data_IF_274768879415
#
_entry.id   IF_274768879415
#
_cell.length_a   1.000
_cell.length_b   1.000
_cell.length_c   1.000
_cell.angle_alpha   90.00
_cell.angle_beta   90.00
_cell.angle_gamma   90.00
#
_symmetry.space_group_name_H-M   'P 1'
#
loop_
_entity.id
_entity.type
_entity.pdbx_description
1 polymer ?
#
# COMPACT_ATOMS: atom_id res chain seq x y z
N UNK A 1 -49.29 -16.41 58.33
CA UNK A 1 -49.21 -15.74 57.78
C UNK A 1 -48.36 -14.23 57.17
N UNK A 2 -47.41 -14.65 56.57
CA UNK A 2 -46.28 -13.53 56.43
C UNK A 2 -45.96 -13.27 55.03
N UNK A 3 -46.89 -12.10 54.63
CA UNK A 3 -46.52 -12.12 53.05
C UNK A 3 -45.56 -11.38 52.77
N UNK A 4 -44.57 -11.91 52.09
CA UNK A 4 -43.04 -10.84 51.84
C UNK A 4 -43.43 -10.41 50.51
N UNK A 5 -43.52 -8.62 50.57
CA UNK A 5 -43.74 -7.70 49.04
C UNK A 5 -42.22 -8.14 48.37
N UNK A 6 -42.24 -8.91 47.19
CA UNK A 6 -40.61 -8.45 46.72
C UNK A 6 -40.73 -7.19 45.48
N UNK A 7 -39.93 -6.44 45.92
CA UNK A 7 -40.01 -4.94 44.86
C UNK A 7 -38.87 -5.81 43.90
N UNK A 8 -39.75 -5.85 42.64
CA UNK A 8 -38.99 -5.54 41.52
C UNK A 8 -38.08 -4.14 41.28
N UNK A 9 -36.77 -4.29 41.00
CA UNK A 9 -36.06 -4.09 40.61
C UNK A 9 -35.49 -3.84 39.23
N UNK A 10 -36.35 -2.59 38.40
CA UNK A 10 -36.05 -2.34 36.79
C UNK A 10 -34.94 -1.85 36.92
N UNK A 11 -34.08 -2.85 36.31
CA UNK A 11 -32.69 -2.12 35.72
C UNK A 11 -32.91 -1.79 34.31
N UNK A 12 -32.53 -0.37 34.25
CA UNK A 12 -32.89 0.30 33.23
C UNK A 12 -31.71 0.36 31.92
N UNK A 13 -31.88 -0.54 31.08
CA UNK A 13 -30.49 -0.46 30.28
C UNK A 13 -30.79 0.45 29.00
N UNK A 14 -30.29 1.55 29.16
CA UNK A 14 -29.98 1.87 28.37
C UNK A 14 -28.96 1.88 27.33
N UNK A 15 -29.95 0.98 25.93
CA UNK A 15 -28.71 1.19 24.84
C UNK A 15 -28.54 2.19 24.39
N UNK A 16 -27.63 2.98 24.08
CA UNK A 16 -27.09 3.58 23.49
C UNK A 16 -27.36 3.41 21.87
N UNK A 17 -28.17 3.80 20.95
CA UNK A 17 -28.15 3.19 19.45
C UNK A 17 -27.61 4.46 19.37
N UNK A 18 -26.51 3.90 18.98
CA UNK A 18 -25.71 4.44 17.94
C UNK A 18 -26.49 4.96 16.72
N UNK A 19 -26.65 6.16 15.89
CA UNK A 19 -27.23 6.54 15.08
C UNK A 19 -26.79 5.35 14.33
N UNK A 20 -28.26 5.09 13.57
CA UNK A 20 -27.66 4.12 12.35
C UNK A 20 -27.47 5.16 10.98
N UNK A 21 -26.46 5.13 10.14
CA UNK A 21 -26.09 5.97 9.62
C UNK A 21 -27.10 5.95 8.69
N UNK A 22 -27.54 7.36 7.80
CA UNK A 22 -29.21 7.43 6.79
C UNK A 22 -29.00 6.19 5.94
N UNK A 23 -30.60 5.67 5.37
CA UNK A 23 -30.25 4.37 4.59
C UNK A 23 -29.17 4.73 3.28
N UNK A 24 -28.52 3.95 3.74
CA UNK A 24 -27.17 3.76 2.32
C UNK A 24 -27.63 3.86 1.14
N UNK A 25 -27.44 5.29 0.43
CA UNK A 25 -27.59 5.13 -0.88
C UNK A 25 -26.52 3.86 -1.61
N UNK A 26 -27.18 3.03 -2.92
CA UNK A 26 -26.78 1.83 -2.89
C UNK A 26 -25.97 2.09 -4.44
N UNK A 27 -25.02 1.85 -4.68
CA UNK A 27 -24.14 1.73 -5.92
C UNK A 27 -25.26 0.89 -7.23
N UNK A 28 -24.20 0.65 -8.35
CA UNK A 28 -25.22 0.45 -9.73
C UNK A 28 -24.81 -1.26 -9.58
N UNK A 29 -24.02 -1.60 -8.65
CA UNK A 29 -24.12 -3.10 -8.20
C UNK A 29 -24.89 -3.19 -7.73
N UNK A 30 -25.63 -2.93 -6.24
CA UNK A 30 -26.73 -3.15 -5.45
C UNK A 30 -26.07 -2.86 -4.30
N UNK A 31 -24.84 -2.74 -4.04
CA UNK A 31 -23.98 -2.69 -2.60
C UNK A 31 -24.57 -1.21 -1.75
N UNK A 32 -24.28 -0.83 -0.33
CA UNK A 32 -24.15 -0.32 0.42
C UNK A 32 -23.73 0.79 0.00
N UNK A 33 -23.38 2.04 0.22
CA UNK A 33 -22.48 3.12 0.14
C UNK A 33 -22.91 3.77 1.28
N UNK A 34 -21.24 4.18 1.78
CA UNK A 34 -20.61 4.66 3.16
C UNK A 34 -20.10 5.88 2.48
N UNK A 35 -20.37 7.33 2.87
CA UNK A 35 -19.82 8.23 2.76
C UNK A 35 -19.09 8.66 4.24
N UNK A 36 -17.68 8.49 4.35
CA UNK A 36 -16.62 8.93 5.24
C UNK A 36 -15.90 10.54 4.52
N UNK A 37 -15.80 11.18 5.36
CA UNK A 37 -15.09 12.65 5.47
C UNK A 37 -13.26 12.47 6.59
N UNK A 38 -13.14 11.55 7.32
CA UNK A 38 -12.46 11.96 8.08
C UNK A 38 -11.26 10.27 8.56
N UNK A 39 -10.10 10.09 8.93
CA UNK A 39 -9.88 8.58 9.16
C UNK A 39 -10.70 7.99 10.28
N UNK A 40 -11.41 8.85 11.18
CA UNK A 40 -12.12 7.56 12.16
C UNK A 40 -13.12 7.19 11.80
N UNK A 41 -14.31 7.97 10.92
CA UNK A 41 -15.50 7.14 10.09
C UNK A 41 -15.05 6.40 8.71
N UNK A 42 -13.94 6.87 8.18
CA UNK A 42 -12.89 5.84 7.09
C UNK A 42 -12.74 4.75 8.46
N UNK A 43 -11.62 4.51 9.28
CA UNK A 43 -11.66 3.57 10.08
C UNK A 43 -12.72 2.77 10.54
N UNK A 44 -14.00 3.34 11.20
CA UNK A 44 -15.14 2.60 11.49
C UNK A 44 -16.14 2.03 10.08
N UNK A 45 -16.05 2.82 9.30
CA UNK A 45 -16.10 2.06 8.13
C UNK A 45 -15.88 0.70 7.35
N UNK A 46 -14.69 0.49 7.63
CA UNK A 46 -13.61 -0.36 7.17
C UNK A 46 -13.57 -1.58 8.38
N UNK A 47 -13.48 -1.76 9.42
CA UNK A 47 -13.45 -2.40 10.46
C UNK A 47 -14.45 -2.75 10.77
N UNK A 48 -16.10 -2.58 10.38
CA UNK A 48 -16.94 -3.06 11.14
C UNK A 48 -17.73 -3.69 10.11
N UNK A 49 -17.88 -5.44 10.78
CA UNK A 49 -17.74 -6.25 9.90
C UNK A 49 -19.68 -6.39 9.26
N UNK A 50 -20.63 -5.32 9.52
CA UNK A 50 -21.46 -5.44 9.65
C UNK A 50 -21.96 -4.38 8.07
N UNK A 51 -20.50 -4.02 7.52
CA UNK A 51 -20.61 -3.13 6.39
C UNK A 51 -20.17 -4.42 5.23
N UNK A 52 -19.92 -5.10 5.42
CA UNK A 52 -19.35 -6.43 4.65
C UNK A 52 -20.09 -6.38 2.69
N UNK A 53 -19.23 -6.43 2.25
CA UNK A 53 -20.14 -6.10 0.98
C UNK A 53 -20.02 -4.49 0.51
N UNK A 54 -20.05 -3.58 1.51
CA UNK A 54 -20.37 -2.04 0.58
C UNK A 54 -19.22 -1.62 0.16
N UNK A 55 -19.34 -0.47 -0.57
CA UNK A 55 -18.89 0.68 -0.80
C UNK A 55 -18.29 1.78 0.05
N UNK A 56 -17.56 2.36 0.54
CA UNK A 56 -16.67 3.50 1.16
C UNK A 56 -16.02 4.66 0.64
N UNK A 57 -17.26 5.17 0.54
CA UNK A 57 -16.95 7.00 -0.45
C UNK A 57 -16.42 7.71 0.34
N UNK A 58 -14.44 8.35 -0.37
CA UNK A 58 -14.22 9.73 0.26
C UNK A 58 -14.78 10.51 -0.21
N UNK A 59 -15.26 11.28 0.32
CA UNK A 59 -15.86 12.94 0.21
C UNK A 59 -14.57 14.02 0.30
N UNK A 60 -13.84 13.43 1.04
CA UNK A 60 -12.44 14.45 0.67
C UNK A 60 -10.82 13.74 1.04
N UNK A 61 -10.19 14.77 0.94
CA UNK A 61 -8.68 14.11 1.17
C UNK A 61 -8.80 14.15 3.14
N UNK A 62 -8.09 12.50 3.41
CA UNK A 62 -8.32 11.98 4.87
C UNK A 62 -7.03 12.23 4.96
N UNK A 63 -6.45 12.17 6.33
CA UNK A 63 -5.27 12.52 6.87
C UNK A 63 -5.76 10.90 7.78
N UNK A 64 -4.59 9.72 7.14
CA UNK A 64 -4.57 8.85 8.45
C UNK A 64 -3.91 8.41 9.55
N UNK A 65 -3.87 8.53 10.58
CA UNK A 65 -3.28 8.98 12.26
C UNK A 65 -3.49 7.15 12.77
N UNK A 66 -3.91 6.31 12.23
CA UNK A 66 -3.45 4.68 12.42
C UNK A 66 -3.80 3.88 11.60
N UNK A 67 -2.92 2.85 11.70
CA UNK A 67 -3.23 1.20 10.66
C UNK A 67 -4.63 0.76 10.87
N UNK A 68 -5.17 0.54 9.77
CA UNK A 68 -6.71 -0.49 9.92
C UNK A 68 -6.38 -2.00 11.12
N UNK A 69 -6.94 -2.35 11.82
CA UNK A 69 -6.60 -3.38 13.06
C UNK A 69 -7.58 -4.35 12.32
N UNK A 70 -8.88 -4.71 11.95
CA UNK A 70 -9.35 -5.86 10.84
C UNK A 70 -10.03 -4.55 9.26
N UNK A 71 -10.24 -5.52 8.58
CA UNK A 71 -10.63 -5.37 7.53
C UNK A 71 -12.02 -5.91 7.25
N UNK A 72 -13.37 -5.30 6.82
CA UNK A 72 -14.68 -6.33 7.04
C UNK A 72 -14.58 -7.20 5.38
N UNK A 73 -15.09 -7.79 5.43
CA UNK A 73 -15.23 -8.37 4.10
C UNK A 73 -15.84 -7.93 2.90
N UNK A 74 -14.99 -7.63 1.60
CA UNK A 74 -15.51 -6.97 0.17
C UNK A 74 -15.60 -5.57 0.04
N UNK A 75 -15.21 -5.32 0.98
CA UNK A 75 -15.25 -3.39 1.49
C UNK A 75 -14.80 -2.63 -0.43
N UNK A 76 -15.01 -2.40 -0.93
CA UNK A 76 -14.21 -1.07 -2.06
C UNK A 76 -14.51 -0.18 -1.17
N UNK A 77 -12.80 0.54 -0.89
CA UNK A 77 -12.94 2.05 -0.75
C UNK A 77 -12.40 3.08 -2.00
N UNK A 78 -13.84 3.57 -2.43
CA UNK A 78 -13.60 4.66 -3.54
C UNK A 78 -13.20 6.18 -2.72
N UNK A 79 -12.27 6.17 -3.46
CA UNK A 79 -11.18 7.47 -3.11
C UNK A 79 -11.90 8.73 -4.10
N UNK A 80 -12.57 8.53 -4.65
CA UNK A 80 -13.26 9.68 -5.91
C UNK A 80 -12.66 10.77 -6.43
N UNK A 81 -11.35 10.64 -6.52
CA UNK A 81 -9.83 11.17 -7.00
C UNK A 81 -9.00 11.82 -5.17
N UNK A 82 -9.77 11.68 -4.56
CA UNK A 82 -9.14 11.76 -3.24
C UNK A 82 -7.91 11.13 -2.86
N UNK A 83 -7.16 11.33 -1.62
CA UNK A 83 -6.09 11.23 -1.63
C UNK A 83 -6.02 10.67 0.37
N UNK A 84 -5.46 9.15 0.56
CA UNK A 84 -5.58 9.07 1.73
C UNK A 84 -3.74 9.34 2.06
N UNK A 85 -3.97 10.30 3.30
CA UNK A 85 -2.42 10.19 3.74
C UNK A 85 -1.73 9.78 4.87
N UNK A 86 -0.79 9.22 4.96
CA UNK A 86 -0.60 8.44 5.98
C UNK A 86 0.41 8.97 6.67
N UNK A 87 0.61 9.71 7.51
CA UNK A 87 1.68 10.33 8.28
C UNK A 87 2.13 9.55 9.86
N UNK A 88 2.08 8.30 9.29
CA UNK A 88 2.77 7.69 10.62
C UNK A 88 3.75 7.23 10.49
N UNK A 89 4.70 6.93 11.45
CA UNK A 89 6.21 5.96 11.94
C UNK A 89 5.35 4.81 12.39
N UNK A 90 4.59 4.49 11.70
CA UNK A 90 3.98 2.52 11.36
C UNK A 90 4.55 2.06 10.78
N UNK A 91 4.27 0.43 10.34
CA UNK A 91 4.78 -0.41 9.15
C UNK A 91 4.07 -0.54 7.86
N UNK A 92 3.05 -0.37 8.43
CA UNK A 92 2.38 -0.13 6.74
C UNK A 92 0.00 0.32 6.73
N UNK A 93 -0.19 0.88 6.14
CA UNK A 93 -1.61 1.10 6.12
C UNK A 93 -2.42 -0.54 6.50
N UNK A 94 -2.20 -1.03 5.41
CA UNK A 94 -2.93 -2.22 4.89
C UNK A 94 -1.86 -3.68 5.94
N UNK A 95 -2.34 -4.43 7.06
CA UNK A 95 -0.98 -5.71 7.43
C UNK A 95 -1.94 -6.75 7.44
N UNK A 96 -2.22 -7.08 6.10
CA UNK A 96 -2.93 -8.87 5.94
C UNK A 96 -1.83 -9.94 6.65
N UNK A 97 -2.37 -10.67 7.69
CA UNK A 97 -2.11 -11.48 8.19
C UNK A 97 -1.69 -12.55 7.26
N UNK A 98 -0.83 -14.08 7.70
CA UNK A 98 -0.80 -15.20 6.95
C UNK A 98 -2.29 -15.86 7.23
N UNK A 99 -3.17 -16.06 6.21
CA UNK A 99 -4.26 -17.04 5.98
C UNK A 99 -5.60 -15.48 6.16
N UNK A 100 -5.19 -14.65 6.45
CA UNK A 100 -6.54 -13.53 6.31
C UNK A 100 -5.98 -13.32 4.66
N UNK A 101 -7.64 -13.52 4.40
CA UNK A 101 -8.00 -12.97 3.46
C UNK A 101 -9.04 -11.91 3.31
N UNK A 102 -8.99 -10.57 2.54
CA UNK A 102 -9.55 -9.09 2.63
C UNK A 102 -10.01 -9.55 0.96
N UNK A 103 -10.72 -9.09 0.74
CA UNK A 103 -11.33 -8.66 -0.93
C UNK A 103 -11.52 -6.47 -0.71
N UNK A 104 -10.67 -6.16 0.13
CA UNK A 104 -10.16 -4.83 -0.03
C UNK A 104 -10.00 -4.13 -1.22
N UNK A 105 -10.83 -3.73 -2.08
CA UNK A 105 -10.16 -2.92 -3.18
C UNK A 105 -10.29 -1.19 -3.14
N UNK A 106 -9.41 -1.41 -2.77
CA UNK A 106 -8.92 0.74 -2.88
C UNK A 106 -9.08 0.94 -4.70
N UNK A 107 -10.13 1.61 -4.88
CA UNK A 107 -10.19 2.29 -6.04
C UNK A 107 -10.08 3.74 -5.98
N UNK A 108 -10.02 4.49 -7.22
CA UNK A 108 -9.76 5.55 -7.41
C UNK A 108 -9.05 6.78 -6.26
N UNK A 109 -8.33 6.16 -5.94
CA UNK A 109 -7.87 6.64 -4.47
C UNK A 109 -5.89 6.84 -4.77
N UNK A 110 -5.62 7.58 -4.76
CA UNK A 110 -4.02 8.12 -4.28
C UNK A 110 -3.68 7.95 -2.85
N UNK A 111 -2.82 7.05 -2.01
CA UNK A 111 -2.34 6.74 -1.15
C UNK A 111 -1.08 7.34 -0.92
N UNK A 112 -0.73 8.44 -0.15
CA UNK A 112 0.51 8.77 0.12
C UNK A 112 1.36 8.91 1.74
N UNK A 113 2.38 8.97 1.25
CA UNK A 113 3.12 9.93 2.96
C UNK A 113 3.67 8.59 3.51
N UNK A 114 3.77 7.12 3.57
CA UNK A 114 3.93 6.23 4.53
C UNK A 114 5.23 5.93 4.61
N UNK A 115 5.69 5.91 6.21
CA UNK A 115 7.25 5.66 7.18
C UNK A 115 7.16 4.55 7.64
N UNK A 116 7.47 3.48 7.02
CA UNK A 116 7.29 1.85 7.38
C UNK A 116 8.91 1.12 7.38
N UNK A 117 8.99 0.35 8.71
CA UNK A 117 10.04 -0.43 9.39
C UNK A 117 10.63 -1.76 7.76
N UNK A 118 9.50 -2.01 7.30
CA UNK A 118 9.49 -3.69 6.19
C UNK A 118 8.76 -3.79 5.36
N UNK A 119 7.88 -2.40 4.98
CA UNK A 119 6.90 -2.40 3.71
C UNK A 119 6.27 -0.64 3.54
N UNK A 120 5.97 -0.81 2.66
CA UNK A 120 4.95 -0.06 1.93
C UNK A 120 3.95 0.54 2.69
N UNK A 121 2.89 1.03 1.96
CA UNK A 121 1.20 1.31 2.38
C UNK A 121 0.85 -0.12 2.59
N UNK A 122 0.91 -1.11 1.75
CA UNK A 122 0.42 -2.51 1.79
C UNK A 122 1.75 -3.21 2.19
N UNK A 123 1.54 -4.01 3.51
CA UNK A 123 2.35 -5.35 3.53
C UNK A 123 1.12 -6.56 3.40
N UNK A 124 1.24 -7.29 2.49
CA UNK A 124 0.68 -8.90 2.56
C UNK A 124 1.25 -10.15 2.47
N UNK A 125 1.32 -10.95 3.52
CA UNK A 125 0.98 -12.26 3.52
C UNK A 125 0.16 -13.07 3.84
N UNK A 126 -1.29 -12.58 3.22
CA UNK A 126 -2.72 -13.41 3.12
C UNK A 126 -2.91 -13.51 1.56
N UNK A 127 -4.04 -12.89 1.34
CA UNK A 127 -4.99 -12.97 0.10
C UNK A 127 -5.73 -11.29 -0.17
N UNK A 128 -4.82 -10.32 -1.03
CA UNK A 128 -5.89 -9.48 -1.34
C UNK A 128 -6.29 -9.83 -2.83
N UNK A 129 -7.91 -9.06 -2.95
CA UNK A 129 -8.38 -8.98 -4.23
C UNK A 129 -7.55 -8.01 -5.25
N UNK A 130 -8.49 -7.52 -6.49
CA UNK A 130 -7.83 -6.66 -7.39
C UNK A 130 -7.33 -5.28 -6.40
N UNK A 131 -6.62 -4.79 -6.67
CA UNK A 131 -6.07 -3.24 -6.47
C UNK A 131 -5.97 -2.20 -7.46
N UNK A 132 -6.88 -0.84 -7.36
CA UNK A 132 -7.06 0.04 -8.38
C UNK A 132 -7.11 1.26 -8.21
N UNK A 133 -5.59 1.64 -7.35
CA UNK A 133 -5.24 2.23 -6.67
C UNK A 133 -3.87 3.08 -7.15
N UNK A 134 -4.34 4.46 -7.29
CA UNK A 134 -2.19 4.68 -7.29
C UNK A 134 -1.75 5.40 -6.13
N UNK A 135 -0.39 4.71 -6.34
CA UNK A 135 0.55 4.91 -4.79
C UNK A 135 1.81 6.36 -5.45
N UNK A 136 1.10 7.12 -4.98
CA UNK A 136 1.87 8.17 -4.84
C UNK A 136 3.36 8.89 -3.72
N UNK A 137 4.33 8.74 -3.92
CA UNK A 137 5.08 9.48 -2.67
C UNK A 137 4.45 8.51 -1.36
N UNK A 138 4.42 7.21 -1.78
CA UNK A 138 4.58 6.58 -0.45
C UNK A 138 6.47 6.48 -0.18
N UNK A 139 6.65 6.22 1.68
CA UNK A 139 8.25 5.68 1.52
C UNK A 139 8.37 4.70 2.89
N UNK A 140 9.67 4.13 2.42
CA UNK A 140 9.79 3.09 3.26
C UNK A 140 11.50 3.29 4.08
N UNK A 141 11.30 4.23 5.30
CA UNK A 141 12.69 4.35 5.77
C UNK A 141 13.20 3.25 7.12
N UNK A 142 14.40 2.51 6.88
CA UNK A 142 14.75 1.91 7.82
C UNK A 142 16.39 2.17 8.36
N UNK A 143 16.69 2.15 9.27
CA UNK A 143 17.61 2.60 9.75
C UNK A 143 19.01 1.22 9.93
N UNK A 144 18.02 0.58 10.75
CA UNK A 144 18.97 -0.69 10.63
C UNK A 144 18.37 -2.14 10.06
N UNK A 145 17.07 -2.24 9.78
CA UNK A 145 16.43 -3.00 8.85
C UNK A 145 16.48 -2.85 7.35
N UNK A 146 15.95 -4.20 6.79
CA UNK A 146 15.65 -3.48 5.18
C UNK A 146 14.73 -2.68 5.03
N UNK A 147 14.67 -1.96 3.97
CA UNK A 147 13.42 -1.47 3.46
C UNK A 147 13.06 -1.93 2.29
N UNK A 148 11.27 -2.37 2.08
CA UNK A 148 11.42 -2.70 0.95
C UNK A 148 9.96 -2.30 0.71
N UNK A 149 9.70 -2.42 -0.66
CA UNK A 149 8.85 -2.11 -1.38
C UNK A 149 7.68 -0.91 -1.16
N UNK A 150 7.96 0.41 -1.16
CA UNK A 150 7.13 1.53 -0.39
C UNK A 150 5.84 1.87 -0.77
N UNK A 151 5.36 1.24 -1.65
CA UNK A 151 3.77 1.06 -1.90
C UNK A 151 3.47 0.01 -1.69
N UNK A 152 4.30 -0.92 -1.93
CA UNK A 152 3.83 -2.66 -1.55
C UNK A 152 4.96 -3.55 -1.27
N UNK A 153 4.56 -4.08 -0.22
CA UNK A 153 5.39 -5.64 -0.09
C UNK A 153 4.90 -7.19 0.15
N UNK A 154 4.46 -7.42 -1.13
CA UNK A 154 3.84 -8.86 -0.98
C UNK A 154 4.88 -10.09 -0.11
N UNK A 155 4.43 -10.63 0.55
CA UNK A 155 5.69 -11.89 1.13
C UNK A 155 5.28 -13.10 0.37
N UNK A 156 6.28 -14.29 0.61
CA UNK A 156 6.13 -15.24 -0.41
C UNK A 156 4.99 -15.94 -0.33
N UNK A 157 4.37 -15.84 1.23
CA UNK A 157 2.82 -16.79 1.12
C UNK A 157 2.22 -15.31 0.58
N UNK A 158 1.95 -14.26 0.39
CA UNK A 158 0.89 -13.12 -0.34
C UNK A 158 0.78 -13.26 -1.23
N UNK A 159 -0.71 -13.22 -1.80
CA UNK A 159 -1.17 -13.18 -2.94
C UNK A 159 -2.04 -11.87 -3.12
N UNK A 160 -1.76 -11.29 -4.43
CA UNK A 160 -2.34 -9.78 -4.63
C UNK A 160 -3.13 -10.55 -5.71
N UNK A 161 -4.51 -10.19 -6.30
CA UNK A 161 -4.99 -10.00 -7.67
C UNK A 161 -4.06 -9.08 -8.73
N UNK A 162 -4.96 -8.86 -9.31
CA UNK A 162 -4.42 -7.95 -10.14
C UNK A 162 -4.20 -6.54 -9.81
N UNK A 163 -3.35 -5.52 -9.98
CA UNK A 163 -3.19 -4.22 -9.81
C UNK A 163 -3.27 -3.25 -10.90
N UNK A 164 -4.10 -2.10 -10.82
CA UNK A 164 -4.37 -1.21 -11.42
C UNK A 164 -3.93 0.27 -10.97
N UNK A 165 -3.33 1.15 -11.74
CA UNK A 165 -3.37 2.48 -11.15
C UNK A 165 -1.39 2.39 -10.99
N UNK A 166 -0.80 4.07 -11.16
CA UNK A 166 0.19 4.61 -11.51
C UNK A 166 1.12 4.21 -10.05
N UNK A 167 2.30 4.03 -10.43
CA UNK A 167 3.29 3.92 -9.47
C UNK A 167 4.04 4.87 -8.93
N UNK A 168 4.05 6.13 -8.76
CA UNK A 168 4.93 7.28 -8.44
C UNK A 168 5.54 7.97 -7.73
N UNK A 169 7.37 8.29 -7.83
CA UNK A 169 7.46 8.76 -6.77
C UNK A 169 7.39 8.14 -5.38
N UNK A 170 8.01 6.62 -5.52
CA UNK A 170 7.65 6.22 -4.18
C UNK A 170 9.38 5.81 -4.20
N UNK A 171 9.02 5.51 -2.59
CA UNK A 171 11.20 4.95 -2.68
C UNK A 171 10.76 4.28 -1.16
N UNK A 172 12.10 3.50 -1.13
CA UNK A 172 12.65 2.83 0.11
C UNK A 172 14.31 3.25 0.51
N UNK A 173 14.58 3.69 1.18
CA UNK A 173 15.87 4.06 1.58
C UNK A 173 16.20 3.23 3.15
N UNK A 174 17.39 2.63 2.88
CA UNK A 174 17.75 2.00 4.33
C UNK A 174 19.19 1.07 3.45
N UNK A 175 20.05 0.72 4.49
CA UNK A 175 21.33 -0.33 4.07
C UNK A 175 21.20 -1.06 3.24
N UNK A 176 19.70 -2.15 3.46
CA UNK A 176 19.17 -3.30 2.57
C UNK A 176 17.76 -2.61 2.19
N UNK A 177 17.71 -2.75 0.75
CA UNK A 177 16.68 -2.33 0.30
C UNK A 177 16.85 -2.90 -0.96
N UNK A 178 15.20 -3.21 -1.52
CA UNK A 178 14.66 -3.79 -2.82
C UNK A 178 13.18 -3.32 -3.18
N UNK A 179 13.22 -2.94 -4.17
CA UNK A 179 12.00 -2.36 -4.65
C UNK A 179 11.48 -1.45 -4.37
N UNK A 180 11.92 -0.07 -4.86
CA UNK A 180 11.27 1.74 -4.42
C UNK A 180 10.08 1.66 -4.37
N UNK A 181 9.59 0.87 -5.21
CA UNK A 181 8.10 0.86 -5.14
C UNK A 181 7.49 -0.63 -5.00
N UNK A 182 7.79 -1.43 -5.48
CA UNK A 182 7.02 -2.88 -4.98
C UNK A 182 8.50 -4.21 -5.27
N UNK A 183 7.98 -4.63 -3.19
CA UNK A 183 8.70 -5.87 -3.56
C UNK A 183 7.60 -6.83 -3.83
N UNK A 184 7.95 -7.99 -4.35
CA UNK A 184 7.15 -9.29 -4.70
C UNK A 184 7.95 -10.40 -4.25
N UNK A 185 7.79 -11.14 -3.10
CA UNK A 185 8.31 -12.44 -3.32
C UNK A 185 7.06 -13.75 -2.98
N UNK A 186 5.82 -13.26 -3.32
CA UNK A 186 4.50 -13.79 -3.41
C UNK A 186 4.22 -14.25 -4.86
N UNK A 187 2.44 -13.90 -4.77
CA UNK A 187 2.45 -14.18 -6.10
C UNK A 187 1.40 -12.57 -6.78
N UNK A 188 1.26 -11.69 -7.53
CA UNK A 188 0.97 -11.06 -8.11
C UNK A 188 0.21 -11.35 -9.36
N UNK A 189 -1.30 -11.09 -9.52
CA UNK A 189 -1.80 -11.14 -10.96
C UNK A 189 -1.14 -10.45 -12.02
N UNK A 190 -1.64 -9.44 -13.06
CA UNK A 190 -1.23 -8.24 -13.80
C UNK A 190 -1.13 -7.00 -12.95
N UNK A 191 -0.22 -6.63 -13.28
CA UNK A 191 -0.32 -4.75 -13.23
C UNK A 191 -0.15 -3.67 -14.38
N UNK A 192 -1.09 -2.90 -14.41
CA UNK A 192 -1.39 -2.00 -15.05
C UNK A 192 -1.29 -0.57 -14.79
N UNK A 193 -0.32 -0.17 -14.66
CA UNK A 193 -0.17 1.26 -14.60
C UNK A 193 1.55 1.82 -14.67
N UNK A 194 1.44 3.01 -14.88
CA UNK A 194 3.33 3.50 -14.89
C UNK A 194 3.86 3.67 -13.48
N UNK A 195 5.18 3.19 -14.05
CA UNK A 195 6.44 3.62 -12.76
C UNK A 195 6.82 4.62 -12.88
N UNK A 196 6.71 5.55 -12.57
CA UNK A 196 7.46 7.14 -12.78
C UNK A 196 7.84 7.60 -11.84
N UNK A 197 9.56 7.84 -12.13
CA UNK A 197 10.30 8.16 -10.40
C UNK A 197 10.30 7.35 -9.16
N UNK A 198 10.16 6.11 -9.69
CA UNK A 198 10.49 5.61 -7.94
C UNK A 198 11.78 5.15 -8.15
N UNK A 199 12.43 4.95 -6.83
CA UNK A 199 13.75 4.69 -6.24
C UNK A 199 13.95 3.61 -5.00
N UNK A 200 15.52 3.14 -5.16
CA UNK A 200 15.67 2.23 -3.87
C UNK A 200 16.78 2.80 -3.69
N UNK A 201 17.36 3.24 -2.40
CA UNK A 201 18.22 3.55 -1.81
C UNK A 201 19.28 2.83 -0.92
N UNK A 202 20.64 2.88 -1.12
CA UNK A 202 20.83 1.84 -0.75
C UNK A 202 21.65 0.73 -1.45
N UNK A 203 22.34 -1.22 -0.58
CA UNK A 203 22.27 -1.29 -1.35
C UNK A 203 21.41 -2.30 -1.79
N UNK A 204 20.52 -1.86 -2.96
CA UNK A 204 19.71 -1.97 -3.46
C UNK A 204 19.80 -2.87 -4.64
N UNK A 205 18.35 -3.65 -5.29
CA UNK A 205 17.85 -3.68 -6.72
C UNK A 205 16.70 -3.68 -6.70
N UNK A 206 16.44 -3.24 -7.87
CA UNK A 206 14.81 -2.64 -8.77
C UNK A 206 14.15 -1.67 -7.89
N UNK A 207 14.58 -0.56 -8.56
CA UNK A 207 14.91 0.70 -8.69
C UNK A 207 13.10 1.53 -8.34
N UNK A 208 12.21 0.59 -9.00
CA UNK A 208 10.64 0.46 -8.50
C UNK A 208 10.63 -0.75 -8.57
N UNK A 209 10.36 -1.89 -8.98
CA UNK A 209 10.20 -3.24 -8.77
C UNK A 209 11.05 -4.34 -8.41
N UNK A 210 10.95 -4.82 -7.20
CA UNK A 210 11.87 -6.36 -6.67
C UNK A 210 10.68 -7.74 -6.88
N UNK A 211 11.10 -8.59 -7.81
CA UNK A 211 10.50 -9.53 -8.02
C UNK A 211 11.23 -11.24 -8.57
N UNK A 212 10.92 -11.62 -6.66
CA UNK A 212 11.47 -13.01 -6.57
C UNK A 212 10.32 -14.10 -7.02
N UNK A 213 9.14 -13.52 -6.53
CA UNK A 213 7.66 -14.81 -6.98
C UNK A 213 7.04 -14.42 -8.17
N UNK A 214 6.38 -14.03 -8.51
CA UNK A 214 5.43 -14.71 -9.85
C UNK A 214 4.52 -13.29 -10.32
N UNK A 215 4.74 -12.38 -11.11
CA UNK A 215 3.94 -11.36 -11.40
C UNK A 215 2.99 -12.11 -12.94
N UNK A 216 2.02 -11.92 -13.41
CA UNK A 216 1.56 -12.96 -14.75
C UNK A 216 1.67 -11.49 -15.70
N UNK A 217 1.55 -10.76 -14.84
CA UNK A 217 2.11 -9.60 -16.85
C UNK A 217 2.52 -8.38 -15.92
N UNK A 218 3.10 -7.54 -16.95
CA UNK A 218 3.30 -5.54 -16.77
C UNK A 218 2.72 -5.24 -17.81
N UNK A 219 2.48 -4.13 -17.80
CA UNK A 219 1.97 -3.19 -18.71
C UNK A 219 1.88 -1.81 -18.33
N UNK A 220 2.53 -0.83 -18.92
CA UNK A 220 2.67 0.72 -18.37
C UNK A 220 4.00 0.95 -18.25
N UNK A 221 4.68 2.09 -18.64
CA UNK A 221 5.88 2.27 -18.73
C UNK A 221 6.44 2.62 -17.45
N UNK A 222 7.84 1.93 -17.91
CA UNK A 222 8.20 2.40 -16.69
C UNK A 222 9.41 3.76 -16.60
N UNK A 223 9.86 5.13 -16.52
CA UNK A 223 10.24 6.64 -16.74
C UNK A 223 11.08 6.49 -15.22
N UNK A 224 12.67 7.22 -15.83
CA UNK A 224 13.00 7.70 -14.68
C UNK A 224 13.01 6.92 -13.31
N UNK A 225 13.24 5.49 -13.40
CA UNK A 225 12.79 5.05 -12.07
C UNK A 225 14.70 4.54 -12.03
N UNK A 226 14.95 4.75 -10.62
CA UNK A 226 16.52 4.59 -10.36
C UNK A 226 16.58 3.46 -9.00
N UNK A 227 17.94 3.16 -9.11
CA UNK A 227 18.35 2.95 -7.97
C UNK A 227 19.38 4.38 -7.44
N UNK A 228 19.55 4.98 -5.90
CA UNK A 228 20.58 5.44 -5.72
C UNK A 228 21.50 4.97 -4.94
N UNK A 229 22.44 4.89 -5.31
CA UNK A 229 23.83 3.61 -4.06
C UNK A 229 24.11 4.83 -3.06
N UNK A 230 25.03 4.80 -2.17
CA UNK A 230 25.75 5.01 -1.07
C UNK A 230 27.40 4.51 -1.30
N UNK A 231 27.77 5.89 -1.53
CA UNK A 231 29.26 5.56 -1.43
C UNK A 231 29.66 4.43 -0.36
N UNK A 232 30.69 3.69 -0.39
CA UNK A 232 31.09 2.72 0.17
C UNK A 232 30.71 1.23 0.35
N UNK A 233 29.27 1.38 -0.43
CA UNK A 233 28.57 -0.26 -0.54
C UNK A 233 29.40 -0.91 -1.84
N UNK A 234 29.87 -2.47 -1.59
CA UNK A 234 30.76 -3.14 -2.26
C UNK A 234 30.31 -3.97 -2.82
N UNK A 235 28.57 -4.16 -2.95
CA UNK A 235 27.45 -5.15 -3.52
C UNK A 235 27.35 -4.12 -5.39
N UNK A 236 27.06 -5.12 -6.03
CA UNK A 236 26.26 -4.99 -7.20
C UNK A 236 24.95 -4.49 -7.16
N UNK A 237 24.90 -3.82 -8.04
CA UNK A 237 23.17 -3.94 -7.80
C UNK A 237 22.61 -3.77 -9.72
N UNK A 238 21.36 -4.33 -9.53
CA UNK A 238 20.68 -4.37 -10.70
C UNK A 238 19.59 -4.13 -10.97
N UNK A 239 18.92 -3.75 -11.74
CA UNK A 239 17.47 -3.55 -12.36
C UNK A 239 17.49 -1.93 -11.48
N UNK A 240 17.94 -1.28 -12.30
CA UNK A 240 17.74 0.43 -12.13
C UNK A 240 16.22 0.73 -12.11
N UNK A 241 14.89 0.01 -12.86
CA UNK A 241 13.92 0.17 -12.69
C UNK A 241 13.08 -1.18 -12.38
N UNK A 242 13.47 -2.57 -12.72
CA UNK A 242 13.06 -3.46 -12.67
C UNK A 242 14.06 -4.69 -12.23
N UNK A 243 14.37 -5.34 -10.79
CA UNK A 243 15.00 -6.42 -11.28
C UNK A 243 13.59 -7.44 -11.14
N UNK A 244 13.98 -8.65 -11.53
CA UNK A 244 13.45 -10.00 -11.48
C UNK A 244 14.58 -11.31 -11.05
N UNK A 245 14.60 -11.93 -10.10
CA UNK A 245 14.60 -13.41 -10.34
C UNK A 245 13.87 -14.17 -10.11
N UNK A 246 12.37 -13.74 -10.23
CA UNK A 246 11.02 -15.03 -9.93
C UNK A 246 10.81 -15.06 -11.53
N UNK A 247 9.45 -15.07 -11.97
CA UNK A 247 8.66 -15.53 -12.83
C UNK A 247 7.89 -13.84 -13.37
N UNK A 248 8.36 -13.17 -14.34
CA UNK A 248 7.40 -12.39 -14.99
C UNK A 248 7.02 -13.65 -16.39
N UNK A 249 6.23 -13.26 -16.72
CA UNK A 249 5.29 -13.76 -17.50
C UNK A 249 5.40 -12.98 -19.16
N UNK A 250 4.71 -11.81 -19.20
CA UNK A 250 4.57 -10.85 -19.75
C UNK A 250 5.34 -9.31 -19.65
N UNK A 251 6.27 -8.74 -20.12
CA UNK A 251 6.47 -7.13 -20.09
C UNK A 251 5.92 -6.79 -21.50
N UNK A 252 5.00 -5.98 -21.22
CA UNK A 252 4.48 -5.05 -22.59
C UNK A 252 4.52 -3.69 -21.88
N UNK A 253 6.31 -2.94 -21.95
CA UNK A 253 5.96 -1.52 -21.18
C UNK A 253 7.21 -1.26 -21.87
N UNK A 254 7.37 0.29 -21.98
CA UNK A 254 8.94 1.12 -22.60
C UNK A 254 9.30 1.02 -21.08
N UNK A 255 10.94 1.12 -21.24
CA UNK A 255 11.91 1.58 -20.58
C UNK A 255 12.53 2.90 -20.51
N UNK A 256 12.48 4.37 -20.33
CA UNK A 256 12.70 5.52 -20.65
C UNK A 256 13.87 6.25 -19.12
N UNK A 257 15.18 6.21 -19.59
CA UNK A 257 15.65 7.20 -18.49
C UNK A 257 15.92 6.35 -17.07
N UNK A 258 15.33 5.34 -17.11
CA UNK A 258 15.27 4.35 -15.94
C UNK A 258 17.39 4.18 -15.74
N UNK A 259 17.89 4.40 -14.45
CA UNK A 259 19.21 4.19 -14.12
C UNK A 259 19.50 3.66 -12.71
N UNK A 260 20.86 3.20 -12.49
CA UNK A 260 21.50 3.36 -11.14
C UNK A 260 22.40 4.46 -11.11
N UNK A 261 22.43 4.81 -9.78
CA UNK A 261 23.59 6.23 -9.90
C UNK A 261 24.47 5.65 -8.69
N UNK A 262 25.71 5.57 -8.62
CA UNK A 262 26.52 5.61 -7.41
C UNK A 262 26.84 7.54 -6.80
N UNK A 263 27.41 7.61 -6.27
CA UNK A 263 27.17 8.88 -5.34
C UNK A 263 29.25 8.94 -6.05
N UNK A 264 29.67 8.25 -6.15
CA UNK A 264 30.77 8.04 -6.89
C UNK A 264 30.67 9.09 -8.04
N UNK A 265 29.79 8.52 -8.56
CA UNK A 265 29.67 9.53 -9.82
C UNK A 265 29.81 10.64 -10.28
N UNK A 266 28.97 11.33 -9.14
CA UNK A 266 28.61 12.64 -9.43
C UNK A 266 30.28 13.50 -8.77
N UNK A 267 30.64 13.19 -8.09
CA UNK A 267 32.32 13.18 -7.51
C UNK A 267 33.32 13.53 -8.97
N UNK A 268 33.64 12.42 -9.51
CA UNK A 268 34.02 11.69 -10.85
C UNK A 268 33.64 13.11 -11.89
N UNK A 269 32.56 13.58 -11.63
CA UNK A 269 31.97 14.70 -13.32
C UNK A 269 32.54 16.23 -12.31
N UNK A 270 32.63 16.07 -11.33
CA UNK A 270 32.90 17.64 -10.62
C UNK A 270 34.82 17.53 -10.42
N UNK A 271 35.00 16.18 -10.43
CA UNK A 271 36.47 16.28 -10.29
C UNK A 271 37.77 16.90 -11.91
N UNK A 272 36.24 16.57 -13.02
CA UNK A 272 36.95 17.23 -14.68
C UNK A 272 36.50 18.94 -15.17
N UNK A 273 35.54 19.09 -13.94
CA UNK A 273 35.35 20.60 -14.22
C UNK A 273 36.10 22.04 -13.52
N UNK A 274 36.89 21.59 -12.77
CA UNK A 274 37.85 22.39 -11.82
C UNK A 274 39.33 23.07 -13.41
N UNK A 275 38.92 23.83 -13.68
CA UNK A 275 40.19 25.08 -14.02
C UNK A 275 41.32 24.97 -13.54
#
# INVERSE_FOLDING_TARGET
>A
MTKKFRLFSSVLYFVTVLPIPAVAAVDITGRPQIEVSDWDSLKAAVENSANSGSVIILTQNIDANARFSTIADNIIVDGQGYSLNFNLNSPSLINLSKNEQTDLILQNITVTGTRGYYGGSIINQGTIGDIHANFKNNSSLSAMYGAYGSAIYNYSTGKIGNITGDFISNYASSQFTNGGAILNDGTIGEISGNFMYNYATGGSNGGAIYNTGSIKKITGDFTQNHIKSYSGYFGDKFGGSLYNSGKIGIISSTFNGNYISSEKDSDELIRWCRL
#
